data_IF_060634022240
#
_entry.id   IF_060634022240
#
_cell.length_a   1.000
_cell.length_b   1.000
_cell.length_c   1.000
_cell.angle_alpha   90.00
_cell.angle_beta   90.00
_cell.angle_gamma   90.00
#
_symmetry.space_group_name_H-M   'P 1'
#
loop_
_entity.id
_entity.type
_entity.pdbx_description
1 polymer ?
#
# COMPACT_ATOMS: atom_id res chain seq x y z
N UNK A 1 9.64 9.19 -49.63
CA UNK A 1 10.56 10.60 -49.89
C UNK A 1 10.33 11.65 -49.64
N UNK A 2 10.20 12.28 -48.26
CA UNK A 2 9.65 13.07 -47.87
C UNK A 2 11.22 13.87 -47.29
N UNK A 3 12.18 13.57 -47.23
CA UNK A 3 13.22 13.80 -46.38
C UNK A 3 14.47 13.75 -47.32
N UNK A 4 14.52 13.75 -48.49
CA UNK A 4 15.81 13.45 -49.79
C UNK A 4 16.93 13.10 -49.12
N UNK A 5 17.06 12.62 -48.14
CA UNK A 5 18.86 11.95 -47.37
C UNK A 5 19.72 10.72 -48.36
N UNK A 6 19.78 11.33 -49.02
CA UNK A 6 20.93 10.54 -50.07
C UNK A 6 21.85 9.64 -48.90
N UNK A 7 22.09 8.34 -49.41
CA UNK A 7 21.58 7.02 -48.66
C UNK A 7 23.12 6.89 -47.88
N UNK A 8 23.89 8.14 -47.17
CA UNK A 8 25.07 8.07 -46.11
C UNK A 8 24.81 9.03 -44.85
N UNK A 9 23.53 9.42 -44.69
CA UNK A 9 23.51 10.47 -43.56
C UNK A 9 22.51 9.48 -43.07
N UNK A 10 22.96 8.68 -41.44
CA UNK A 10 22.73 8.91 -40.35
C UNK A 10 21.52 9.74 -39.40
N UNK A 11 20.58 10.19 -39.61
CA UNK A 11 19.77 10.90 -39.14
C UNK A 11 19.68 10.97 -37.59
N UNK A 12 20.04 9.72 -36.88
CA UNK A 12 19.94 9.39 -35.37
C UNK A 12 20.53 8.10 -35.27
N UNK A 13 20.67 7.85 -33.61
CA UNK A 13 21.56 6.52 -33.25
C UNK A 13 20.51 6.04 -32.31
N UNK A 14 19.92 5.09 -32.62
CA UNK A 14 19.08 4.59 -31.40
C UNK A 14 19.92 3.32 -30.20
N UNK A 15 19.78 4.06 -29.43
CA UNK A 15 20.38 3.02 -27.83
C UNK A 15 19.08 2.82 -27.17
N UNK A 16 19.99 1.48 -27.16
CA UNK A 16 18.69 0.47 -26.65
C UNK A 16 19.47 0.39 -24.76
N UNK A 17 18.68 0.61 -23.66
CA UNK A 17 19.27 0.23 -22.50
C UNK A 17 18.26 -1.05 -21.92
N UNK A 18 19.07 -1.85 -21.16
CA UNK A 18 18.70 -2.74 -20.28
C UNK A 18 17.41 -2.61 -19.77
N UNK A 19 17.82 -1.54 -18.66
CA UNK A 19 16.83 -1.53 -17.44
C UNK A 19 16.81 0.38 -17.67
N UNK A 20 14.95 -0.02 -18.19
CA UNK A 20 14.49 1.48 -18.49
C UNK A 20 14.72 2.70 -17.59
N UNK A 21 14.28 2.05 -16.56
CA UNK A 21 14.70 3.27 -15.52
C UNK A 21 16.42 3.75 -15.14
N UNK A 22 17.54 3.14 -15.77
CA UNK A 22 18.86 4.08 -16.34
C UNK A 22 18.73 5.13 -17.42
N UNK A 23 17.49 5.15 -18.17
CA UNK A 23 17.68 5.49 -19.54
C UNK A 23 18.48 7.21 -19.58
N UNK A 24 17.71 7.78 -18.41
CA UNK A 24 18.17 8.94 -17.73
C UNK A 24 19.36 9.37 -17.53
N UNK A 25 20.01 8.24 -16.67
CA UNK A 25 21.51 8.27 -16.24
C UNK A 25 22.62 8.12 -17.28
N UNK A 26 22.05 6.79 -18.16
CA UNK A 26 22.89 6.40 -19.26
C UNK A 26 22.82 7.56 -20.41
N UNK A 27 21.26 8.18 -20.57
CA UNK A 27 21.60 9.52 -21.43
C UNK A 27 22.85 10.57 -21.06
N UNK A 28 22.49 11.04 -20.10
CA UNK A 28 23.48 12.28 -19.65
C UNK A 28 25.48 11.24 -19.60
N UNK A 29 25.37 10.33 -19.42
CA UNK A 29 26.44 9.38 -19.60
C UNK A 29 27.09 9.58 -20.75
N UNK A 30 26.31 9.26 -22.31
CA UNK A 30 26.14 8.99 -23.50
C UNK A 30 26.69 10.85 -23.81
N UNK A 31 25.62 11.70 -23.37
CA UNK A 31 25.99 12.99 -23.53
C UNK A 31 27.27 13.71 -23.14
N UNK A 32 27.51 13.47 -22.10
CA UNK A 32 29.07 14.03 -21.48
C UNK A 32 30.18 13.17 -22.25
N UNK A 33 30.04 11.51 -22.35
CA UNK A 33 30.97 11.23 -23.55
C UNK A 33 30.93 11.65 -25.11
N UNK A 34 30.28 12.26 -25.60
CA UNK A 34 29.96 13.12 -27.18
C UNK A 34 30.48 14.63 -27.31
N UNK A 35 30.64 14.55 -25.62
CA UNK A 35 31.12 16.28 -25.82
C UNK A 35 30.42 17.30 -25.93
N UNK A 36 28.78 16.90 -25.61
CA UNK A 36 27.88 17.35 -26.34
C UNK A 36 27.23 18.35 -27.21
N UNK A 37 27.00 19.60 -27.69
CA UNK A 37 27.23 19.90 -28.88
C UNK A 37 28.14 19.84 -29.51
N UNK A 38 27.50 19.30 -31.11
CA UNK A 38 25.76 19.55 -31.97
C UNK A 38 25.33 18.29 -31.35
N UNK A 39 25.81 17.35 -30.69
CA UNK A 39 24.73 16.18 -30.51
C UNK A 39 24.04 16.38 -29.11
N UNK A 40 21.96 15.51 -29.61
CA UNK A 40 21.31 15.57 -28.74
C UNK A 40 20.86 14.45 -28.27
N UNK A 41 20.85 14.49 -26.83
CA UNK A 41 20.42 12.74 -26.49
C UNK A 41 19.11 12.88 -25.63
N UNK A 42 18.41 12.61 -26.29
CA UNK A 42 16.91 12.85 -25.80
C UNK A 42 16.56 11.59 -25.01
N UNK A 43 16.04 10.72 -23.22
CA UNK A 43 15.76 9.65 -23.30
C UNK A 43 14.59 9.65 -23.02
N UNK A 44 13.55 8.31 -23.65
CA UNK A 44 12.24 8.09 -23.81
C UNK A 44 11.65 8.82 -22.60
N UNK A 45 12.29 8.85 -21.41
CA UNK A 45 11.71 9.51 -19.94
C UNK A 45 11.51 10.88 -20.31
N UNK A 46 11.89 11.98 -21.02
CA UNK A 46 12.22 13.50 -21.33
C UNK A 46 10.79 13.88 -22.13
N UNK A 47 10.74 12.98 -23.11
CA UNK A 47 9.54 12.61 -24.25
C UNK A 47 8.61 12.00 -23.86
N UNK A 48 8.15 11.70 -23.26
CA UNK A 48 7.20 11.39 -22.51
C UNK A 48 6.89 11.79 -21.19
N UNK A 49 7.36 13.05 -20.33
CA UNK A 49 7.09 13.70 -19.37
C UNK A 49 5.77 13.91 -18.57
N UNK A 50 5.13 13.92 -19.84
CA UNK A 50 3.27 14.61 -19.38
C UNK A 50 3.07 13.20 -19.19
N UNK A 51 3.09 12.29 -19.69
CA UNK A 51 2.70 10.73 -19.62
C UNK A 51 3.26 10.33 -17.92
N UNK A 52 4.47 10.84 -17.90
CA UNK A 52 4.98 10.22 -16.97
C UNK A 52 4.21 10.92 -15.51
N UNK A 53 4.26 12.17 -15.27
CA UNK A 53 3.92 13.67 -14.83
C UNK A 53 2.25 12.49 -14.39
N UNK A 54 1.30 12.43 -15.59
CA UNK A 54 0.16 11.90 -15.25
C UNK A 54 0.07 10.53 -14.40
N UNK A 55 0.73 9.90 -14.97
CA UNK A 55 0.84 8.23 -13.68
C UNK A 55 1.49 8.76 -12.84
N UNK A 56 2.32 9.44 -12.17
CA UNK A 56 2.73 9.60 -10.96
C UNK A 56 1.83 10.61 -10.39
N UNK A 57 0.61 11.51 -10.34
CA UNK A 57 -0.30 11.51 -10.02
C UNK A 57 -1.09 10.79 -9.89
N UNK A 58 -1.72 9.95 -10.20
CA UNK A 58 -2.58 8.94 -10.29
C UNK A 58 -2.11 8.03 -9.27
N UNK A 59 -0.62 7.67 -9.32
CA UNK A 59 -0.31 6.68 -7.98
C UNK A 59 -0.09 7.48 -6.84
N UNK A 60 -0.08 9.13 -7.08
CA UNK A 60 -0.09 9.56 -5.87
C UNK A 60 -1.74 9.56 -4.92
N UNK A 61 -2.55 9.85 -5.93
CA UNK A 61 -4.26 10.27 -5.43
C UNK A 61 -4.48 8.82 -5.18
N UNK A 62 -4.41 7.47 -5.75
CA UNK A 62 -4.45 6.42 -5.32
C UNK A 62 -4.17 5.94 -3.84
N UNK A 63 -3.19 6.52 -3.25
CA UNK A 63 -2.05 6.05 -2.55
C UNK A 63 -2.75 6.89 -1.66
N UNK A 64 -3.13 8.42 -1.64
CA UNK A 64 -3.71 9.04 -0.53
C UNK A 64 -5.40 8.43 -0.11
N UNK A 65 -6.03 8.14 -1.29
CA UNK A 65 -7.14 7.21 -1.61
C UNK A 65 -6.93 6.26 -0.05
N UNK A 66 -6.28 5.19 -0.44
CA UNK A 66 -5.90 4.26 0.23
C UNK A 66 -5.96 4.31 1.80
N UNK A 67 -4.94 5.33 2.04
CA UNK A 67 -4.31 6.00 3.43
C UNK A 67 -5.40 5.93 3.90
N UNK A 68 -6.38 7.24 3.64
CA UNK A 68 -7.74 7.22 3.93
C UNK A 68 -8.64 6.55 4.53
N UNK A 69 -8.31 5.67 3.57
CA UNK A 69 -9.73 4.13 3.79
C UNK A 69 -8.78 3.58 5.21
N UNK A 70 -7.50 3.25 5.00
CA UNK A 70 -7.20 2.24 6.19
C UNK A 70 -6.78 3.16 7.13
N UNK A 71 -7.16 4.53 7.59
CA UNK A 71 -7.15 5.70 8.93
C UNK A 71 -8.90 5.27 9.58
N UNK A 72 -9.81 5.31 8.09
CA UNK A 72 -11.04 5.39 8.57
C UNK A 72 -11.22 3.70 9.55
N UNK A 73 -11.08 2.66 8.45
CA UNK A 73 -10.65 1.37 9.51
C UNK A 73 -10.22 1.30 10.51
N UNK A 74 -9.21 1.93 10.63
CA UNK A 74 -8.01 1.82 11.86
C UNK A 74 -9.01 2.60 13.60
N UNK A 75 -9.71 3.82 12.58
CA UNK A 75 -10.65 4.26 13.95
C UNK A 75 -11.91 3.55 14.01
N UNK A 76 -12.53 3.01 13.16
CA UNK A 76 -13.58 1.89 13.36
C UNK A 76 -12.77 0.34 14.52
N UNK A 77 -11.73 0.28 14.34
CA UNK A 77 -10.77 -0.99 15.49
C UNK A 77 -10.73 -0.50 16.85
N UNK A 78 -10.41 0.58 17.01
CA UNK A 78 -10.63 1.43 17.98
C UNK A 78 -12.07 1.69 18.76
N UNK A 79 -12.58 2.43 18.05
CA UNK A 79 -13.91 2.85 18.35
C UNK A 79 -14.53 1.51 18.67
N UNK A 80 -15.03 0.44 18.10
CA UNK A 80 -15.21 -0.63 18.52
C UNK A 80 -14.76 -1.19 20.04
N UNK A 81 -13.49 -1.70 19.73
CA UNK A 81 -12.61 -1.83 21.18
C UNK A 81 -12.86 -1.06 22.19
N UNK A 82 -13.32 0.18 22.29
CA UNK A 82 -13.52 0.93 23.18
C UNK A 82 -14.76 0.71 23.80
N UNK A 83 -15.97 0.57 22.70
CA UNK A 83 -17.03 0.29 23.31
C UNK A 83 -17.48 -1.28 23.55
N UNK A 84 -16.54 -1.91 23.37
CA UNK A 84 -16.23 -3.12 24.39
C UNK A 84 -15.59 -3.18 25.59
N UNK A 85 -14.75 -2.11 25.91
CA UNK A 85 -14.36 -1.86 27.10
C UNK A 85 -15.54 -1.36 28.14
N UNK A 86 -15.90 -0.37 27.49
CA UNK A 86 -17.00 0.33 28.17
C UNK A 86 -18.30 -0.96 28.81
N UNK A 87 -18.54 -1.66 27.74
CA UNK A 87 -20.04 -3.00 28.13
C UNK A 87 -19.31 -3.53 29.15
N UNK A 88 -18.23 -3.53 28.79
CA UNK A 88 -17.59 -4.98 29.89
C UNK A 88 -16.66 -4.80 30.78
N UNK A 89 -17.10 -3.06 31.29
CA UNK A 89 -16.25 -2.69 32.85
C UNK A 89 -16.33 -3.28 34.01
N UNK A 90 -17.91 -3.33 34.50
CA UNK A 90 -17.76 -4.83 35.70
C UNK A 90 -17.61 -5.72 35.50
N UNK A 91 -17.57 -6.10 34.47
CA UNK A 91 -16.87 -8.08 34.69
C UNK A 91 -15.04 -7.88 34.49
N UNK A 92 -14.65 -6.72 34.25
CA UNK A 92 -12.95 -6.72 34.35
C UNK A 92 -12.91 -5.89 35.66
N UNK A 93 -14.00 -5.45 36.43
CA UNK A 93 -13.88 -4.82 37.88
C UNK A 93 -14.16 -6.08 38.84
N UNK A 94 -14.90 -7.24 38.44
CA UNK A 94 -14.67 -7.92 39.14
C UNK A 94 -13.70 -9.07 39.02
N UNK A 95 -12.95 -9.04 38.07
CA UNK A 95 -12.17 -9.87 37.41
C UNK A 95 -11.07 -9.39 38.38
N UNK A 96 -10.54 -8.06 38.53
CA UNK A 96 -9.77 -7.19 39.15
C UNK A 96 -9.75 -7.48 40.54
N UNK A 97 -10.94 -7.40 41.03
CA UNK A 97 -11.46 -7.44 42.57
C UNK A 97 -10.85 -8.92 43.17
N UNK A 98 -10.81 -9.81 42.13
CA UNK A 98 -10.17 -11.25 42.32
C UNK A 98 -8.64 -11.57 41.67
N UNK A 99 -7.73 -10.66 41.22
CA UNK A 99 -6.86 -10.57 41.40
C UNK A 99 -6.10 -10.68 40.20
N UNK A 100 -7.05 -10.33 39.13
CA UNK A 100 -6.47 -9.63 37.84
C UNK A 100 -5.38 -8.84 37.97
N UNK A 101 -4.29 -8.93 36.87
CA UNK A 101 -3.58 -7.87 37.15
C UNK A 101 -3.83 -6.84 35.82
N UNK A 102 -3.05 -5.70 35.71
CA UNK A 102 -3.26 -4.65 35.23
C UNK A 102 -2.25 -4.84 33.40
N UNK A 103 -1.53 -5.49 33.86
CA UNK A 103 -0.83 -6.39 32.68
C UNK A 103 -1.00 -7.34 32.15
N UNK A 104 -2.16 -8.29 32.95
CA UNK A 104 -2.83 -9.51 31.91
C UNK A 104 -4.19 -8.85 31.49
N UNK A 105 -4.86 -7.85 32.15
CA UNK A 105 -5.80 -7.02 30.92
C UNK A 105 -5.32 -6.35 30.13
N UNK A 106 -3.96 -5.87 29.80
CA UNK A 106 -3.29 -5.71 28.80
C UNK A 106 -3.43 -6.52 27.83
N UNK A 107 -2.21 -7.53 28.13
CA UNK A 107 -2.32 -8.71 27.73
C UNK A 107 -3.63 -9.09 26.62
N UNK A 108 -4.74 -9.37 27.11
CA UNK A 108 -6.10 -9.89 26.78
C UNK A 108 -6.60 -9.05 25.77
N UNK A 109 -6.24 -7.95 25.79
CA UNK A 109 -7.04 -7.23 24.65
C UNK A 109 -5.83 -6.52 23.43
N UNK A 110 -4.70 -6.38 24.07
CA UNK A 110 -3.09 -7.20 22.82
C UNK A 110 -3.50 -8.22 22.22
N UNK A 111 -3.95 -9.39 22.69
CA UNK A 111 -4.24 -10.64 22.10
C UNK A 111 -5.56 -10.75 20.90
N UNK A 112 -6.42 -9.96 21.40
CA UNK A 112 -7.81 -9.80 20.61
C UNK A 112 -7.55 -9.07 19.71
N UNK A 113 -6.64 -7.57 19.97
CA UNK A 113 -6.55 -6.94 18.52
C UNK A 113 -5.19 -7.89 17.88
N UNK A 114 -4.56 -8.73 17.94
CA UNK A 114 -3.57 -9.78 17.12
C UNK A 114 -4.55 -10.62 16.05
N UNK A 115 -5.85 -10.64 16.82
CA UNK A 115 -6.76 -11.83 16.34
C UNK A 115 -7.36 -11.32 16.19
N UNK A 116 -8.05 -9.56 15.28
CA UNK A 116 -8.87 -9.01 14.42
C UNK A 116 -7.70 -8.56 13.63
N UNK A 117 -6.61 -8.18 13.84
CA UNK A 117 -5.90 -7.99 12.33
C UNK A 117 -5.08 -9.23 11.63
N UNK A 118 -4.86 -10.04 12.34
CA UNK A 118 -4.48 -11.77 11.75
C UNK A 118 -5.97 -12.56 11.17
N UNK A 119 -7.49 -12.20 11.43
CA UNK A 119 -8.36 -12.45 10.81
C UNK A 119 -8.33 -11.64 9.45
N UNK A 120 -8.51 -10.22 9.95
CA UNK A 120 -8.41 -8.66 8.84
C UNK A 120 -7.74 -9.35 7.46
N UNK A 121 -6.54 -9.29 7.64
CA UNK A 121 -5.23 -9.80 6.87
C UNK A 121 -5.25 -10.94 6.62
N UNK A 122 -5.50 -11.81 7.04
CA UNK A 122 -6.14 -12.72 6.24
C UNK A 122 -7.18 -13.33 5.42
N UNK A 123 -8.49 -12.08 5.79
CA UNK A 123 -9.38 -12.09 4.88
C UNK A 123 -9.47 -11.26 3.83
N UNK A 124 -8.93 -10.10 3.57
CA UNK A 124 -8.37 -9.14 3.41
C UNK A 124 -6.90 -9.38 1.63
N UNK A 125 -6.40 -10.77 2.47
CA UNK A 125 -4.99 -11.42 1.09
C UNK A 125 -5.91 -12.12 0.60
N UNK A 126 -6.54 -12.91 1.31
CA UNK A 126 -7.70 -14.20 0.91
C UNK A 126 -8.46 -13.49 -0.57
N UNK A 127 -9.07 -12.27 -0.35
CA UNK A 127 -10.46 -11.90 -1.07
C UNK A 127 -8.92 -11.22 -2.04
N UNK A 128 -8.67 -10.31 -2.08
CA UNK A 128 -7.42 -9.58 -2.58
C UNK A 128 -6.76 -10.28 -3.79
N UNK A 129 -6.01 -11.59 -3.62
CA UNK A 129 -5.64 -12.55 -4.18
C UNK A 129 -6.74 -13.37 -5.58
N UNK A 130 -7.78 -13.70 -4.65
CA UNK A 130 -8.55 -14.24 -5.54
C UNK A 130 -9.53 -13.22 -6.72
N UNK A 131 -9.43 -11.66 -5.93
CA UNK A 131 -10.10 -10.82 -7.24
C UNK A 131 -8.60 -10.37 -7.99
N UNK A 132 -7.24 -10.27 -7.92
CA UNK A 132 -6.24 -10.53 -8.62
C UNK A 132 -6.20 -11.52 -9.76
N UNK A 133 -6.34 -13.08 -9.37
CA UNK A 133 -6.80 -14.30 -9.96
C UNK A 133 -7.82 -13.93 -11.24
N UNK A 134 -9.32 -13.67 -10.70
CA UNK A 134 -9.88 -13.26 -11.63
C UNK A 134 -10.27 -12.35 -12.34
N UNK A 135 -9.48 -11.30 -12.18
CA UNK A 135 -9.07 -9.99 -13.02
C UNK A 135 -8.27 -10.74 -14.18
N UNK A 136 -7.44 -11.27 -14.29
CA UNK A 136 -5.90 -11.61 -14.78
C UNK A 136 -6.81 -13.33 -15.81
N UNK A 137 -7.80 -13.79 -15.32
CA UNK A 137 -8.26 -15.34 -15.60
C UNK A 137 -9.17 -14.56 -16.88
N UNK A 138 -10.61 -14.02 -16.05
CA UNK A 138 -11.44 -13.51 -17.24
C UNK A 138 -11.22 -12.06 -17.63
N UNK A 139 -10.56 -11.34 -17.66
CA UNK A 139 -9.99 -10.02 -18.21
C UNK A 139 -11.70 -8.94 -18.51
N UNK A 140 -12.35 -9.16 -17.07
CA UNK A 140 -13.21 -8.10 -16.83
C UNK A 140 -13.24 -6.67 -16.89
N UNK A 141 -11.85 -5.81 -17.49
CA UNK A 141 -11.82 -5.10 -18.04
C UNK A 141 -11.28 -5.05 -19.52
N UNK A 142 -12.46 -4.76 -20.02
CA UNK A 142 -11.63 -4.74 -21.83
C UNK A 142 -10.69 -4.01 -22.27
N UNK A 143 -10.04 -4.16 -22.78
CA UNK A 143 -9.00 -2.84 -22.96
C UNK A 143 -8.91 -3.29 -24.95
N UNK A 144 -9.09 -1.47 -25.32
CA UNK A 144 -8.63 -1.36 -26.58
C UNK A 144 -7.13 -1.28 -27.11
N UNK A 145 -7.01 -2.59 -27.33
CA UNK A 145 -5.53 -3.18 -27.87
C UNK A 145 -5.26 -2.18 -28.83
N UNK A 146 -6.05 -1.50 -29.68
CA UNK A 146 -5.55 -0.58 -30.80
C UNK A 146 -5.13 0.68 -30.24
N UNK A 147 -5.01 0.93 -29.18
CA UNK A 147 -4.50 2.24 -28.27
C UNK A 147 -3.40 1.87 -27.51
N UNK A 148 -3.09 0.88 -26.84
CA UNK A 148 -2.12 0.63 -26.10
C UNK A 148 -1.09 -0.38 -26.33
N UNK A 149 -0.86 -0.69 -27.24
CA UNK A 149 -0.26 -1.97 -27.94
C UNK A 149 0.22 -3.12 -26.68
N UNK A 150 -0.83 -3.05 -25.91
CA UNK A 150 -0.56 -4.30 -24.89
C UNK A 150 -1.63 -5.14 -24.88
N UNK A 151 -2.02 -6.63 -25.42
CA UNK A 151 -2.80 -7.32 -25.64
C UNK A 151 -3.44 -7.72 -23.94
N UNK A 152 -3.05 -7.39 -23.23
CA UNK A 152 -3.60 -7.78 -21.84
C UNK A 152 -3.13 -7.21 -20.71
N UNK A 153 -3.87 -7.00 -19.60
CA UNK A 153 -2.80 -6.19 -18.01
C UNK A 153 -2.20 -7.32 -17.58
N UNK A 154 -0.92 -7.28 -17.82
CA UNK A 154 -0.26 -8.40 -16.64
C UNK A 154 -0.58 -8.14 -15.17
N UNK A 155 -1.51 -8.75 -14.31
CA UNK A 155 -1.21 -9.15 -13.23
C UNK A 155 -0.45 -9.70 -12.30
N UNK A 156 0.72 -8.51 -12.06
CA UNK A 156 1.95 -9.18 -11.46
C UNK A 156 2.25 -9.04 -9.85
N UNK A 157 2.07 -10.46 -9.19
CA UNK A 157 1.47 -10.25 -8.01
C UNK A 157 3.12 -10.58 -7.38
N UNK A 158 3.80 -9.79 -6.78
CA UNK A 158 5.28 -9.99 -6.13
C UNK A 158 4.18 -10.08 -4.42
N UNK A 159 5.63 -11.28 -4.10
CA UNK A 159 4.81 -11.94 -2.85
C UNK A 159 6.23 -10.73 -1.55
N UNK A 160 6.81 -9.78 -2.50
CA UNK A 160 7.09 -9.07 -1.29
C UNK A 160 5.96 -7.76 -0.83
N UNK A 161 5.49 -7.43 -2.06
CA UNK A 161 4.26 -6.61 -1.85
C UNK A 161 3.20 -7.31 -1.12
N UNK A 162 2.78 -8.60 -0.98
CA UNK A 162 1.99 -9.12 -0.40
C UNK A 162 2.69 -9.07 0.90
N UNK A 163 3.59 -9.30 1.50
CA UNK A 163 4.50 -9.87 2.97
C UNK A 163 4.61 -8.27 3.08
N UNK A 164 4.82 -6.99 2.37
CA UNK A 164 4.47 -5.61 3.13
C UNK A 164 3.21 -5.03 3.40
N UNK A 165 1.97 -5.31 2.94
CA UNK A 165 0.80 -5.19 3.20
C UNK A 165 0.17 -5.98 4.13
N UNK A 166 0.59 -7.57 4.64
CA UNK A 166 0.35 -8.29 5.76
C UNK A 166 0.55 -7.40 6.78
N UNK A 167 2.48 -7.48 6.60
CA UNK A 167 2.92 -6.20 8.03
C UNK A 167 2.52 -5.08 8.17
N UNK A 168 2.29 -4.26 7.20
CA UNK A 168 1.43 -3.10 7.33
C UNK A 168 0.40 -2.92 8.35
N UNK A 169 -0.44 -3.90 7.43
CA UNK A 169 -2.00 -4.19 8.42
C UNK A 169 -1.91 -4.68 9.41
N UNK A 170 -1.10 -5.41 10.16
CA UNK A 170 -0.70 -6.22 11.42
C UNK A 170 0.04 -4.99 12.32
N UNK A 171 0.32 -4.05 11.60
CA UNK A 171 1.21 -2.91 12.48
C UNK A 171 -0.01 -2.16 12.90
N UNK A 172 -0.72 -1.35 11.93
CA UNK A 172 -1.67 -0.96 12.54
C UNK A 172 -2.87 -1.50 13.32
N UNK A 173 -3.13 -2.49 12.85
CA UNK A 173 -4.24 -2.89 14.03
C UNK A 173 -3.92 -2.92 15.09
N UNK A 174 -2.25 -3.59 15.52
CA UNK A 174 -1.95 -3.29 16.71
C UNK A 174 -1.69 -2.25 17.42
N UNK A 175 -1.47 -1.17 16.32
CA UNK A 175 -1.28 0.60 16.95
C UNK A 175 -2.64 0.94 17.75
N UNK A 176 -3.75 0.85 16.72
CA UNK A 176 -5.07 0.86 16.91
C UNK A 176 -5.63 0.03 18.61
N UNK A 177 -4.96 -1.15 18.97
CA UNK A 177 -5.23 -1.92 20.13
C UNK A 177 -4.26 -0.75 21.45
N UNK A 178 -3.36 -0.23 20.78
CA UNK A 178 -2.71 -0.06 22.34
C UNK A 178 -3.66 0.66 23.18
N UNK A 179 -4.40 1.85 22.42
CA UNK A 179 -5.32 2.89 23.31
C UNK A 179 -6.17 1.89 23.99
N UNK A 180 -7.43 1.27 23.86
CA UNK A 180 -7.90 1.11 24.27
C UNK A 180 -7.79 0.11 25.44
N UNK A 181 -6.48 -0.62 25.20
CA UNK A 181 -6.06 -2.15 26.02
C UNK A 181 -5.50 -1.37 27.04
N UNK A 182 -4.93 0.12 27.08
CA UNK A 182 -4.21 1.24 28.18
C UNK A 182 -5.89 1.95 28.93
N UNK A 183 -6.48 1.95 28.06
CA UNK A 183 -7.78 2.13 28.96
C UNK A 183 -8.57 1.50 30.09
N UNK A 184 -8.82 -0.12 29.44
CA UNK A 184 -8.87 -0.79 29.76
C UNK A 184 -8.60 -1.78 31.57
N UNK A 185 -6.70 -1.60 30.79
CA UNK A 185 -5.84 -1.79 32.44
C UNK A 185 -5.78 -0.66 33.66
N UNK A 186 -6.08 0.40 32.86
CA UNK A 186 -6.21 1.47 34.10
C UNK A 186 -7.68 1.26 35.04
N UNK A 187 -8.79 0.82 34.37
CA UNK A 187 -10.08 0.89 34.89
C UNK A 187 -10.04 0.42 36.39
N UNK A 188 -10.27 1.07 37.53
CA UNK A 188 -10.40 0.49 38.99
C UNK A 188 -11.47 -0.06 39.50
N UNK A 189 -11.47 -1.54 40.35
CA UNK A 189 -12.55 -1.82 40.41
C UNK A 189 -13.78 -1.10 41.36
N UNK A 190 -13.28 -0.10 42.05
CA UNK A 190 -14.33 0.75 42.74
C UNK A 190 -15.03 1.31 42.02
N UNK A 191 -14.42 1.93 40.40
CA UNK A 191 -15.14 3.07 39.78
C UNK A 191 -16.10 1.78 38.85
N UNK A 192 -15.06 0.69 38.92
CA UNK A 192 -16.37 -0.29 38.17
C UNK A 192 -17.52 -0.62 38.72
N UNK A 193 -17.57 -0.25 39.63
CA UNK A 193 -19.04 -1.13 41.18
C UNK A 193 -19.66 0.13 41.01
N UNK A 194 -19.35 1.29 41.58
CA UNK A 194 -19.93 2.57 41.89
C UNK A 194 -20.75 3.08 40.97
N UNK A 195 -20.94 3.05 39.46
CA UNK A 195 -21.51 2.90 37.99
C UNK A 195 -23.09 2.65 38.35
N UNK A 196 -23.21 2.41 39.47
CA UNK A 196 -24.78 2.53 39.68
C UNK A 196 -24.99 3.33 41.10
#
# INVERSE_FOLDING_TARGET
>A
DILALSGEVAGGLGVRVEDPWQAEAVAEDVREALGGWPYYVDPWTRTNAQLFSALKLEKFAMGLILSLIILVAAFNIVSTLVMVVVNRTREIGILKAMGLTRRDTLRTFMYQGIWIGAIGTLAGLTLGLTLAFLIERYQLIPFPAEVYFIDRLPVTISVSDVAWIAAVSMLISLLATIYPARQASSLEPVDAIRHE
#
